data_IF_442643585479
#
_entry.id   IF_442643585479
#
_cell.length_a   1.000
_cell.length_b   1.000
_cell.length_c   1.000
_cell.angle_alpha   90.00
_cell.angle_beta   90.00
_cell.angle_gamma   90.00
#
_symmetry.space_group_name_H-M   'P 1'
#
loop_
_entity.id
_entity.type
_entity.pdbx_description
1 polymer ?
#
# COMPACT_ATOMS: atom_id res chain seq x y z
N UNK A 1 2.48 -17.21 13.88
CA UNK A 1 1.66 -15.73 13.54
C UNK A 1 0.91 -14.81 14.29
N UNK A 2 2.46 -13.52 14.35
CA UNK A 2 1.66 -12.80 15.19
C UNK A 2 1.03 -11.88 14.56
N UNK A 3 0.30 -10.79 15.54
CA UNK A 3 -0.83 -9.50 15.07
C UNK A 3 0.14 -8.66 13.38
N UNK A 4 1.55 -8.62 13.92
CA UNK A 4 2.17 -7.87 13.14
C UNK A 4 2.48 -8.61 11.56
N UNK A 5 2.07 -9.65 11.92
CA UNK A 5 2.31 -10.75 10.56
C UNK A 5 1.46 -10.72 9.55
N UNK A 6 0.23 -11.02 10.34
CA UNK A 6 -0.75 -11.08 9.95
C UNK A 6 -1.59 -9.02 9.27
N UNK A 7 -1.19 -8.38 9.76
CA UNK A 7 -1.71 -7.35 9.19
C UNK A 7 -0.80 -6.89 7.84
N UNK A 8 0.61 -7.09 8.40
CA UNK A 8 1.59 -7.15 6.94
C UNK A 8 1.11 -7.72 5.59
N UNK A 9 0.37 -8.86 5.48
CA UNK A 9 -0.10 -9.48 4.87
C UNK A 9 -1.80 -8.84 4.19
N UNK A 10 -2.40 -8.66 4.99
CA UNK A 10 -3.39 -7.96 4.75
C UNK A 10 -3.47 -6.57 3.72
N UNK A 11 -1.93 -5.92 4.53
CA UNK A 11 -1.52 -4.56 3.93
C UNK A 11 -0.71 -5.02 2.29
N UNK A 12 -0.46 -5.85 2.39
CA UNK A 12 0.17 -6.25 0.86
C UNK A 12 -1.02 -6.49 -0.08
N UNK A 13 -2.10 -7.25 0.28
CA UNK A 13 -3.17 -7.50 -0.17
C UNK A 13 -4.03 -6.93 -0.69
N UNK A 14 -4.60 -6.08 -0.17
CA UNK A 14 -6.07 -5.20 -0.50
C UNK A 14 -5.05 -3.49 -0.25
N UNK A 15 -4.49 -3.09 0.23
CA UNK A 15 -3.97 -1.30 0.66
C UNK A 15 -3.11 -1.30 -0.76
N UNK A 16 -2.04 -2.40 -1.00
CA UNK A 16 -0.98 -1.91 -2.22
C UNK A 16 -2.07 -1.54 -3.50
N UNK A 17 -2.11 -0.20 -4.05
CA UNK A 17 -2.34 -0.09 -5.57
C UNK A 17 -1.18 0.46 -6.56
N UNK A 18 -1.21 -0.59 -7.63
CA UNK A 18 -0.02 -0.41 -8.49
C UNK A 18 -0.50 0.24 -9.88
N UNK A 19 0.24 0.70 -10.15
CA UNK A 19 0.25 1.66 -11.75
C UNK A 19 0.95 3.01 -11.11
N UNK A 20 1.35 3.58 -12.28
CA UNK A 20 2.34 5.06 -12.50
C UNK A 20 1.07 5.83 -11.82
N UNK A 21 1.60 6.62 -10.42
CA UNK A 21 1.20 7.60 -10.33
C UNK A 21 2.43 8.93 -10.13
N UNK A 22 1.81 9.82 -9.41
CA UNK A 22 2.41 11.16 -9.05
C UNK A 22 1.83 11.36 -7.74
N UNK A 23 2.80 11.24 -6.37
CA UNK A 23 2.43 12.03 -5.44
C UNK A 23 2.30 12.98 -5.36
N UNK A 24 1.54 13.65 -3.78
CA UNK A 24 1.74 15.10 -3.93
C UNK A 24 3.03 15.64 -3.59
N UNK A 25 4.49 15.01 -3.18
CA UNK A 25 5.53 15.37 -3.72
C UNK A 25 5.94 15.84 -4.65
N UNK A 26 5.41 15.42 -5.92
CA UNK A 26 5.29 15.98 -7.39
C UNK A 26 6.21 14.42 -7.64
N UNK A 27 7.29 13.62 -6.83
CA UNK A 27 7.52 11.99 -7.44
C UNK A 27 6.82 10.97 -7.98
N UNK A 28 7.22 10.91 -8.87
CA UNK A 28 6.80 9.56 -9.83
C UNK A 28 7.10 8.24 -8.99
N UNK A 29 5.99 7.17 -8.54
CA UNK A 29 5.91 6.32 -8.04
C UNK A 29 5.19 4.68 -9.17
N UNK A 30 5.58 3.51 -8.69
CA UNK A 30 5.18 2.68 -9.41
C UNK A 30 3.64 2.18 -8.69
N UNK A 31 3.61 2.54 -7.33
CA UNK A 31 2.75 2.53 -6.42
C UNK A 31 1.93 3.52 -5.21
N UNK A 32 0.62 3.44 -5.11
CA UNK A 32 0.52 3.63 -3.52
C UNK A 32 0.11 2.93 -2.68
N UNK A 33 0.12 3.30 -1.49
CA UNK A 33 -0.37 2.57 -0.10
C UNK A 33 -1.69 3.53 0.57
N UNK A 34 -2.59 2.40 0.57
CA UNK A 34 -4.17 3.40 0.98
C UNK A 34 -4.89 2.41 1.92
N UNK A 35 -4.17 2.80 2.96
CA UNK A 35 -4.65 2.13 4.37
C UNK A 35 -6.49 1.56 4.79
N UNK A 36 -7.11 2.80 3.92
CA UNK A 36 -8.41 2.52 3.87
C UNK A 36 -8.77 1.35 3.37
N UNK A 37 -8.34 0.77 3.40
CA UNK A 37 -8.92 -0.38 2.56
C UNK A 37 -8.44 -2.14 3.47
N UNK A 38 -8.19 -1.42 4.75
CA UNK A 38 -8.46 -2.78 6.02
C UNK A 38 -8.89 -2.33 6.85
#
# INVERSE_FOLDING_TARGET
>A
MNSHELLREEIKNKAVVHGKVILSSGKEADYYVDLRRI
#
